data_IF_925899432891
#
_entry.id   IF_925899432891
#
_cell.length_a   1.000
_cell.length_b   1.000
_cell.length_c   1.000
_cell.angle_alpha   90.00
_cell.angle_beta   90.00
_cell.angle_gamma   90.00
#
_symmetry.space_group_name_H-M   'P 1'
#
loop_
_entity.id
_entity.type
_entity.pdbx_description
1 polymer ?
#
# COMPACT_ATOMS: atom_id res chain seq x y z
N UNK A 1 -24.11 -3.04 -3.22
CA UNK A 1 -22.92 -2.33 -3.93
C UNK A 1 -22.15 -2.55 -2.67
N UNK A 2 -21.00 -3.17 -2.56
CA UNK A 2 -19.98 -2.82 -1.39
C UNK A 2 -19.12 -1.35 -2.30
N UNK A 3 -19.10 -0.48 -1.27
CA UNK A 3 -18.22 0.69 -1.45
C UNK A 3 -16.84 0.08 -1.12
N UNK A 4 -16.06 0.11 -2.61
CA UNK A 4 -14.29 0.20 -2.19
C UNK A 4 -13.62 1.42 -2.74
N UNK A 5 -12.79 1.57 -2.31
CA UNK A 5 -12.07 2.82 -2.38
C UNK A 5 -10.67 2.70 -2.66
N UNK A 6 -10.01 3.16 -3.66
CA UNK A 6 -8.96 2.78 -4.46
C UNK A 6 -7.90 3.67 -3.09
N UNK A 7 -6.45 2.69 -2.78
CA UNK A 7 -5.73 3.27 -1.63
C UNK A 7 -4.48 4.01 -2.72
N UNK A 8 -3.96 5.64 -2.47
CA UNK A 8 -3.12 6.25 -2.59
C UNK A 8 -1.71 5.47 -2.53
N UNK A 9 -1.39 5.51 -3.20
CA UNK A 9 0.46 4.47 -3.14
C UNK A 9 1.43 6.18 -2.75
N UNK A 10 2.21 6.04 -2.03
CA UNK A 10 2.75 7.06 -1.04
C UNK A 10 4.42 6.83 -2.00
N UNK A 11 5.32 8.40 -1.97
CA UNK A 11 6.39 8.12 -3.03
C UNK A 11 6.17 7.68 -3.80
N UNK A 12 6.18 6.69 -4.63
CA UNK A 12 6.34 6.36 -5.92
C UNK A 12 5.39 6.11 -6.66
N UNK A 13 5.63 6.66 -8.27
CA UNK A 13 4.62 6.52 -9.39
C UNK A 13 4.02 5.01 -10.39
N UNK A 14 5.43 4.29 -10.28
CA UNK A 14 5.22 3.03 -11.16
C UNK A 14 5.31 2.26 -9.97
N UNK A 15 5.08 1.16 -9.90
CA UNK A 15 5.18 -0.61 -9.62
C UNK A 15 5.42 -1.72 -10.24
N UNK A 16 5.94 -1.19 -11.64
CA UNK A 16 6.57 -2.03 -12.57
C UNK A 16 6.90 -1.38 -13.47
N UNK A 17 8.57 -2.25 -14.39
CA UNK A 17 9.46 -1.90 -15.10
C UNK A 17 9.75 -3.29 -16.19
N UNK A 18 9.43 -2.71 -17.92
CA UNK A 18 10.20 -3.65 -18.66
C UNK A 18 11.34 -4.18 -18.54
N UNK A 19 11.85 -3.20 -17.78
CA UNK A 19 13.94 -3.72 -17.35
C UNK A 19 15.07 -3.34 -18.65
N UNK A 20 13.86 -2.25 -19.71
CA UNK A 20 14.65 -2.44 -20.75
C UNK A 20 15.81 -1.27 -20.50
N UNK A 21 16.85 -0.15 -21.17
CA UNK A 21 17.67 0.02 -21.54
C UNK A 21 16.73 2.16 -21.35
N UNK A 22 15.29 1.90 -22.23
CA UNK A 22 14.47 2.85 -21.98
C UNK A 22 13.26 2.41 -21.57
N UNK A 23 13.07 2.20 -20.21
CA UNK A 23 12.37 1.28 -19.30
C UNK A 23 10.64 2.16 -19.64
N UNK A 24 9.92 1.02 -19.86
CA UNK A 24 8.88 1.35 -19.62
C UNK A 24 8.40 1.24 -18.23
N UNK A 25 7.86 2.35 -17.64
CA UNK A 25 7.10 2.48 -16.50
C UNK A 25 5.82 2.68 -16.23
N UNK A 26 5.10 1.37 -15.44
CA UNK A 26 3.91 1.03 -15.34
C UNK A 26 3.49 1.12 -14.14
N UNK A 27 2.04 1.95 -13.20
CA UNK A 27 1.61 1.39 -12.21
C UNK A 27 0.20 0.41 -12.41
N UNK A 28 1.11 -1.03 -12.16
CA UNK A 28 -0.25 -2.02 -12.68
C UNK A 28 -0.82 -2.17 -11.18
N UNK A 29 -0.08 -2.52 -10.24
CA UNK A 29 -0.43 -2.75 -8.63
C UNK A 29 -1.54 -1.83 -7.91
N UNK A 30 -2.37 -2.20 -7.16
CA UNK A 30 -3.30 -1.87 -6.59
C UNK A 30 -4.52 -2.26 -5.19
N UNK A 31 -4.36 -1.58 -4.60
CA UNK A 31 -4.79 -1.85 -3.13
C UNK A 31 -6.36 -0.90 -3.29
N UNK A 32 -7.46 -1.86 -3.16
CA UNK A 32 -8.47 -1.12 -2.74
C UNK A 32 -9.22 -1.72 -1.16
N UNK A 33 -9.60 -0.90 -0.64
CA UNK A 33 -10.09 -1.38 0.61
C UNK A 33 -12.10 -0.91 0.32
N UNK A 34 -12.56 -1.65 1.23
CA UNK A 34 -13.96 -1.73 1.85
C UNK A 34 -14.08 -0.18 2.87
N UNK A 35 -15.07 0.30 2.58
CA UNK A 35 -15.30 1.33 4.05
C UNK A 35 -15.46 0.73 5.25
N UNK A 36 -15.92 -0.34 5.46
CA UNK A 36 -16.10 -0.77 7.27
C UNK A 36 -14.11 -1.34 7.03
N UNK A 37 -13.36 -1.12 6.23
CA UNK A 37 -11.98 -1.33 6.32
C UNK A 37 -11.19 -0.37 6.39
N UNK A 38 -11.43 0.43 6.02
CA UNK A 38 -11.03 1.90 6.51
C UNK A 38 -11.95 2.61 7.71
N UNK A 39 -12.89 2.40 8.30
CA UNK A 39 -13.33 2.19 9.51
C UNK A 39 -12.05 2.33 10.57
N UNK A 40 -11.76 0.98 10.21
CA UNK A 40 -10.49 0.20 10.94
C UNK A 40 -9.69 0.71 11.27
N UNK A 41 -9.16 1.20 9.62
CA UNK A 41 -7.40 1.46 9.71
C UNK A 41 -7.49 2.45 8.98
N UNK A 42 -7.97 3.62 9.60
CA UNK A 42 -8.10 5.29 9.08
C UNK A 42 -6.86 5.62 8.46
N UNK A 43 -5.43 5.20 9.84
CA UNK A 43 -4.52 5.63 9.44
C UNK A 43 -3.56 4.86 8.23
N UNK A 44 -4.02 3.88 7.80
CA UNK A 44 -3.57 2.72 6.97
C UNK A 44 -2.65 3.24 5.72
N UNK A 45 -1.57 3.11 5.56
CA UNK A 45 -0.49 3.91 4.82
C UNK A 45 -0.07 3.12 3.15
N UNK A 46 -0.51 3.21 2.10
CA UNK A 46 0.27 2.16 1.11
C UNK A 46 1.99 2.90 1.14
N UNK A 47 2.71 2.08 0.60
CA UNK A 47 4.26 2.45 0.28
C UNK A 47 4.53 1.29 -0.45
N UNK A 48 5.64 1.21 -1.53
CA UNK A 48 6.34 0.59 -2.10
C UNK A 48 7.36 -0.21 -1.49
N UNK A 49 8.04 -0.94 -1.31
CA UNK A 49 9.11 -1.50 -1.33
C UNK A 49 10.36 -1.43 -2.18
N UNK A 50 11.76 -1.35 -2.18
CA UNK A 50 12.52 -1.33 -3.19
C UNK A 50 12.45 -3.29 -3.57
N UNK A 51 12.64 -3.32 -5.17
CA UNK A 51 12.63 -4.55 -5.10
C UNK A 51 13.87 -4.73 -6.15
N UNK A 52 15.16 -5.93 -6.23
CA UNK A 52 16.18 -5.47 -6.82
C UNK A 52 16.26 -6.32 -7.95
N UNK A 53 15.42 -7.59 -7.48
CA UNK A 53 15.18 -9.20 -8.73
C UNK A 53 14.12 -9.49 -9.26
N UNK A 54 13.80 -8.75 -9.04
CA UNK A 54 12.06 -8.46 -9.93
C UNK A 54 11.61 -6.97 -10.53
N UNK A 55 10.84 -7.19 -11.98
CA UNK A 55 10.29 -6.15 -12.67
C UNK A 55 9.61 -5.30 -11.82
N UNK A 56 8.96 -5.58 -11.21
CA UNK A 56 7.84 -5.29 -10.08
C UNK A 56 8.47 -4.91 -8.62
N UNK A 57 7.63 -3.89 -7.79
CA UNK A 57 7.66 -3.23 -6.74
C UNK A 57 6.91 -3.81 -6.14
N UNK A 58 7.14 -4.78 -5.01
CA UNK A 58 5.37 -5.28 -3.92
C UNK A 58 5.49 -3.63 -3.27
N UNK A 59 4.38 -3.66 -2.99
CA UNK A 59 3.34 -2.93 -2.23
C UNK A 59 3.07 -3.52 -1.01
N UNK A 60 3.06 -2.29 -0.08
CA UNK A 60 3.42 -2.69 1.33
C UNK A 60 2.18 -1.77 2.41
N UNK A 61 1.42 -2.59 2.90
CA UNK A 61 0.12 -1.59 3.65
C UNK A 61 0.45 -1.34 5.39
N UNK A 62 1.07 -0.70 5.74
CA UNK A 62 1.11 -0.12 7.06
C UNK A 62 0.06 -0.41 7.58
N UNK A 63 -0.55 -0.75 8.74
CA UNK A 63 -1.96 -0.40 9.33
C UNK A 63 -1.09 0.40 10.53
N UNK A 64 -1.36 1.48 10.41
CA UNK A 64 -0.44 2.11 11.47
C UNK A 64 -1.69 2.07 12.60
N UNK A 65 -1.53 1.14 13.13
CA UNK A 65 -2.72 0.97 14.57
C UNK A 65 -1.99 2.22 15.57
N UNK A 66 -2.93 3.73 16.09
CA UNK A 66 -2.49 3.46 17.33
C UNK A 66 -2.76 2.20 18.07
N UNK A 67 -2.45 1.23 18.79
CA UNK A 67 -2.08 1.03 19.57
C UNK A 67 -2.98 1.79 20.71
N UNK A 68 -3.77 1.79 21.10
CA UNK A 68 -4.78 2.17 22.39
C UNK A 68 -4.14 1.27 23.05
N UNK A 69 -3.02 1.38 23.91
CA UNK A 69 -2.45 1.36 24.95
C UNK A 69 -3.63 0.74 26.05
N UNK A 70 -4.07 0.45 26.07
CA UNK A 70 -4.61 -0.54 27.36
C UNK A 70 -3.99 -0.73 28.17
N UNK A 71 -3.74 0.69 29.16
CA UNK A 71 -2.77 0.27 30.37
C UNK A 71 -3.25 -1.38 30.55
N UNK A 72 -2.24 -2.14 31.22
CA UNK A 72 -2.37 -3.54 31.95
C UNK A 72 -2.54 -3.33 33.08
N UNK A 73 -3.28 -2.91 34.16
CA UNK A 73 -3.34 -2.73 35.45
C UNK A 73 -2.40 -3.97 35.81
N UNK A 74 -1.45 -3.97 36.42
CA UNK A 74 -1.03 -4.94 37.02
C UNK A 74 -1.84 -5.35 38.47
#
# INVERSE_FOLDING_TARGET
>A
MILMSRRSLLGRKYTWSNERRSPTLVRLDRVFCSSDWEDIFPDSLLQSAASVVSDHCPLVLGLCQHLRQVPISF
#
